data_IF_438848831734
#
_entry.id   IF_438848831734
#
_cell.length_a   1.000
_cell.length_b   1.000
_cell.length_c   1.000
_cell.angle_alpha   90.00
_cell.angle_beta   90.00
_cell.angle_gamma   90.00
#
_symmetry.space_group_name_H-M   'P 1'
#
loop_
_entity.id
_entity.type
_entity.pdbx_description
1 polymer ?
#
# COMPACT_ATOMS: atom_id res chain seq x y z
N UNK A 1 -2.38 -2.02 -49.15
CA UNK A 1 -1.51 -0.81 -48.33
C UNK A 1 -2.15 -1.16 -47.44
N UNK A 2 -1.39 -1.29 -46.08
CA UNK A 2 -1.58 -1.89 -44.66
C UNK A 2 -2.61 -1.56 -43.92
N UNK A 3 -3.46 -2.01 -43.01
CA UNK A 3 -2.33 -2.96 -42.05
C UNK A 3 -2.68 -3.29 -40.50
N UNK A 4 -3.48 -4.26 -39.71
CA UNK A 4 -3.18 -4.69 -38.75
C UNK A 4 -3.44 -3.80 -37.73
N UNK A 5 -4.61 -4.03 -36.61
CA UNK A 5 -4.50 -3.73 -35.54
C UNK A 5 -3.35 -3.73 -34.63
N UNK A 6 -2.82 -2.92 -34.01
CA UNK A 6 -1.62 -3.14 -33.08
C UNK A 6 -1.72 -1.91 -31.53
N UNK A 7 -2.35 -1.80 -30.48
CA UNK A 7 -1.82 -0.98 -29.72
C UNK A 7 -2.77 -0.22 -28.39
N UNK A 8 -3.69 -1.49 -28.07
CA UNK A 8 -3.99 -1.23 -26.49
C UNK A 8 -3.46 -2.09 -25.88
N UNK A 9 -3.26 -1.30 -24.92
CA UNK A 9 -2.62 -1.98 -24.01
C UNK A 9 -1.33 -0.77 -23.09
N UNK A 10 -1.66 -0.55 -22.43
CA UNK A 10 -0.72 0.94 -21.57
C UNK A 10 -1.25 0.69 -19.74
N UNK A 11 -0.24 -0.75 -20.10
CA UNK A 11 0.11 -1.07 -18.30
C UNK A 11 0.92 -0.09 -17.93
N UNK A 12 -0.29 0.44 -16.23
CA UNK A 12 0.27 1.31 -15.64
C UNK A 12 0.14 0.57 -13.74
N UNK A 13 1.46 1.10 -13.53
CA UNK A 13 1.68 -0.19 -12.03
C UNK A 13 2.46 1.75 -10.88
N UNK A 14 1.73 2.04 -9.99
CA UNK A 14 1.85 2.79 -9.01
C UNK A 14 3.19 3.13 -8.45
N UNK A 15 3.46 4.86 -7.71
CA UNK A 15 5.18 4.59 -7.29
C UNK A 15 5.01 3.79 -5.95
N UNK A 16 6.26 3.82 -5.76
CA UNK A 16 6.76 3.36 -4.49
C UNK A 16 7.02 4.42 -3.46
N UNK A 17 7.00 5.31 -3.42
CA UNK A 17 7.50 6.89 -2.79
C UNK A 17 5.96 7.47 -2.02
N UNK A 18 4.69 6.47 -3.01
CA UNK A 18 3.88 7.50 -2.22
C UNK A 18 3.01 6.62 -1.64
N UNK A 19 3.59 5.19 -1.38
CA UNK A 19 2.76 4.19 -0.33
C UNK A 19 3.94 4.46 1.44
N UNK A 20 2.87 4.11 2.23
CA UNK A 20 3.86 3.32 3.34
C UNK A 20 4.41 2.61 3.54
N UNK A 21 5.49 2.39 3.94
CA UNK A 21 6.70 1.78 3.29
C UNK A 21 7.33 1.33 5.05
N UNK A 22 7.19 -0.28 4.99
CA UNK A 22 7.61 -1.32 6.03
C UNK A 22 9.00 -1.51 4.86
N UNK A 23 10.22 -1.06 5.78
CA UNK A 23 11.40 -2.27 5.31
C UNK A 23 12.02 -2.89 6.34
N UNK A 24 12.49 -4.39 5.81
CA UNK A 24 13.11 -5.15 7.11
C UNK A 24 14.31 -4.80 7.53
N UNK A 25 15.04 -3.63 6.72
CA UNK A 25 16.25 -3.20 6.92
C UNK A 25 16.12 -1.99 8.35
N UNK A 26 15.08 -1.52 8.36
CA UNK A 26 14.82 -0.88 9.79
C UNK A 26 14.57 -1.45 10.90
N UNK A 27 14.69 -2.50 10.95
CA UNK A 27 15.10 -3.83 11.76
C UNK A 27 15.94 -4.55 12.53
N UNK A 28 16.38 -4.08 13.58
CA UNK A 28 17.75 -5.03 13.97
C UNK A 28 17.55 -6.21 14.27
N UNK A 29 18.21 -7.21 13.66
CA UNK A 29 18.50 -8.35 13.92
C UNK A 29 18.02 -9.25 15.23
N UNK A 30 18.77 -8.37 16.23
CA UNK A 30 18.40 -9.06 17.68
C UNK A 30 16.53 -8.65 17.99
N UNK A 31 16.24 -7.94 17.51
CA UNK A 31 14.42 -7.26 17.63
C UNK A 31 13.90 -9.11 17.47
N UNK A 32 13.78 -9.58 15.96
CA UNK A 32 13.44 -10.45 16.19
C UNK A 32 13.46 -11.82 16.97
N UNK A 33 14.77 -12.23 17.47
CA UNK A 33 15.39 -13.13 18.33
C UNK A 33 14.57 -12.74 19.39
N UNK A 34 14.38 -11.53 20.44
CA UNK A 34 13.75 -11.17 21.77
C UNK A 34 12.54 -10.74 21.32
N UNK A 35 11.78 -11.32 20.37
CA UNK A 35 10.42 -11.09 20.30
C UNK A 35 9.58 -9.72 20.06
N UNK A 36 10.65 -8.86 19.70
CA UNK A 36 10.08 -7.21 20.12
C UNK A 36 8.92 -6.77 19.44
N UNK A 37 8.22 -5.71 19.99
CA UNK A 37 7.22 -5.17 18.98
C UNK A 37 7.30 -3.68 19.72
N UNK A 38 6.61 -2.85 18.28
CA UNK A 38 6.77 -1.78 18.43
C UNK A 38 5.55 -1.01 17.39
N UNK A 39 5.98 0.59 16.68
CA UNK A 39 5.35 1.04 16.27
C UNK A 39 6.07 1.43 15.18
N UNK A 40 5.49 1.37 13.85
CA UNK A 40 6.30 2.38 12.26
C UNK A 40 5.14 3.39 12.56
N UNK A 41 5.85 4.70 12.47
CA UNK A 41 4.47 6.14 12.01
C UNK A 41 4.90 6.31 10.03
N UNK A 42 4.62 6.78 9.40
CA UNK A 42 4.70 7.56 8.66
C UNK A 42 4.00 9.30 8.72
N UNK A 43 5.01 10.25 7.78
CA UNK A 43 4.76 11.67 8.28
C UNK A 43 5.06 12.24 6.57
N UNK A 44 3.56 13.11 6.57
CA UNK A 44 4.56 14.04 5.14
C UNK A 44 4.10 15.37 5.57
N UNK A 45 4.92 16.24 5.70
CA UNK A 45 4.82 18.03 5.74
C UNK A 45 4.37 18.14 7.11
N UNK A 46 5.04 17.21 7.94
CA UNK A 46 4.91 17.28 9.53
C UNK A 46 3.73 16.42 9.88
N UNK A 47 2.24 16.41 9.02
CA UNK A 47 1.43 15.06 9.95
C UNK A 47 1.59 14.00 9.68
N UNK A 48 0.86 13.28 10.99
CA UNK A 48 1.17 12.05 10.65
C UNK A 48 -0.04 11.13 9.55
N UNK A 49 0.74 10.15 8.61
CA UNK A 49 -0.01 10.05 7.73
C UNK A 49 -0.99 8.48 7.56
N UNK A 50 -0.11 7.91 8.60
CA UNK A 50 -0.46 6.70 9.17
C UNK A 50 0.33 6.02 10.08
N UNK A 51 -0.10 5.22 11.00
CA UNK A 51 1.02 4.16 11.70
C UNK A 51 0.51 3.05 11.47
N UNK A 52 1.13 1.38 11.83
CA UNK A 52 1.29 0.23 11.96
C UNK A 52 2.00 -0.59 13.19
N UNK A 53 1.38 -1.00 13.89
CA UNK A 53 1.77 -1.60 15.51
C UNK A 53 2.43 -2.97 14.60
N UNK A 54 3.53 -3.25 14.82
CA UNK A 54 4.25 -4.77 14.61
C UNK A 54 4.79 -5.43 16.20
N UNK A 55 4.87 -6.82 15.78
CA UNK A 55 5.57 -7.70 16.23
C UNK A 55 6.26 -8.97 15.72
N UNK A 56 7.36 -8.48 15.67
CA UNK A 56 8.87 -9.65 15.55
C UNK A 56 8.76 -10.41 16.45
N UNK A 57 9.03 -11.55 15.63
CA UNK A 57 9.52 -13.18 15.94
C UNK A 57 10.69 -13.74 15.29
N UNK A 58 11.13 -15.28 15.61
CA UNK A 58 12.00 -15.17 14.79
C UNK A 58 11.90 -16.19 13.21
N UNK A 59 10.51 -16.42 13.06
CA UNK A 59 10.10 -17.06 11.89
C UNK A 59 8.58 -15.86 11.20
N UNK A 60 8.45 -14.79 11.75
CA UNK A 60 7.30 -14.48 11.47
C UNK A 60 7.76 -12.58 11.47
N UNK A 61 6.35 -11.82 11.17
CA UNK A 61 6.11 -10.51 11.22
C UNK A 61 4.63 -10.25 10.93
N UNK A 62 4.01 -9.89 12.70
CA UNK A 62 2.65 -9.51 12.63
C UNK A 62 2.57 -7.99 12.58
N UNK A 63 1.93 -7.39 11.95
CA UNK A 63 1.23 -6.44 11.55
C UNK A 63 -0.07 -6.32 12.54
N UNK A 64 -0.31 -4.83 12.59
CA UNK A 64 -1.59 -4.75 13.42
C UNK A 64 -1.96 -2.94 12.89
N UNK A 65 -2.65 -2.94 11.85
CA UNK A 65 -2.94 -1.29 11.90
C UNK A 65 -4.55 -1.00 11.74
N UNK A 66 -5.40 0.20 11.62
CA UNK A 66 -6.77 0.10 10.68
C UNK A 66 -6.52 0.90 9.40
N UNK A 67 -7.19 0.62 8.93
CA UNK A 67 -7.72 0.89 7.81
C UNK A 67 -9.48 2.02 7.89
N UNK A 68 -9.14 3.65 6.74
CA UNK A 68 -10.43 3.77 6.92
C UNK A 68 -10.41 5.05 7.82
N UNK A 69 -11.47 6.04 7.99
CA UNK A 69 -11.77 6.98 9.15
C UNK A 69 -13.16 6.76 9.55
N UNK A 70 -13.40 6.97 11.32
CA UNK A 70 -14.82 7.37 11.87
C UNK A 70 -15.53 5.72 11.81
N UNK A 71 -16.55 5.55 11.42
CA UNK A 71 -17.31 4.28 11.82
C UNK A 71 -17.24 3.31 10.62
N UNK A 72 -16.19 3.60 9.43
CA UNK A 72 -15.47 1.94 8.87
C UNK A 72 -14.35 2.22 9.16
N UNK A 73 -13.95 2.57 10.45
CA UNK A 73 -12.80 2.20 10.46
C UNK A 73 -12.44 0.77 11.31
N UNK A 74 -11.78 0.07 10.20
CA UNK A 74 -11.58 -1.53 10.34
C UNK A 74 -9.54 -1.24 10.41
N UNK A 75 -9.85 -2.60 11.60
CA UNK A 75 -8.75 -3.34 12.64
C UNK A 75 -8.49 -4.61 11.41
N UNK A 76 -7.17 -4.25 10.97
CA UNK A 76 -6.29 -5.49 10.14
C UNK A 76 -5.65 -6.41 10.65
N UNK A 77 -5.31 -7.12 10.95
CA UNK A 77 -4.27 -7.62 11.50
C UNK A 77 -3.76 -9.03 10.30
N UNK A 78 -2.92 -8.44 9.77
CA UNK A 78 -1.69 -10.02 8.71
C UNK A 78 0.00 -10.42 9.48
N UNK A 79 -0.01 -11.60 9.33
CA UNK A 79 1.22 -12.45 9.96
C UNK A 79 2.11 -12.60 8.38
N UNK A 80 3.25 -12.32 7.90
CA UNK A 80 3.94 -12.54 7.15
C UNK A 80 4.93 -13.31 7.91
N UNK A 81 5.32 -14.36 6.67
CA UNK A 81 6.34 -15.52 7.50
C UNK A 81 7.80 -14.91 7.06
N UNK A 82 8.58 -15.09 7.44
CA UNK A 82 10.10 -14.69 7.47
C UNK A 82 10.95 -16.07 6.23
N UNK A 83 11.84 -15.84 5.75
CA UNK A 83 12.80 -16.53 4.88
C UNK A 83 13.76 -16.34 5.28
N UNK A 84 14.94 -17.06 4.76
CA UNK A 84 16.59 -17.07 4.82
C UNK A 84 17.60 -17.34 3.80
N UNK A 85 18.31 -16.57 3.15
CA UNK A 85 19.32 -17.40 2.14
C UNK A 85 20.13 -16.69 2.92
N UNK A 86 21.40 -17.66 2.56
CA UNK A 86 22.89 -17.37 2.83
C UNK A 86 23.16 -16.80 1.88
N UNK A 87 24.68 -15.86 2.50
CA UNK A 87 25.39 -14.83 1.81
C UNK A 87 26.42 -15.41 1.54
N UNK A 88 27.10 -14.44 0.45
CA UNK A 88 28.69 -15.39 0.34
C UNK A 88 29.77 -14.98 0.82
N UNK A 89 29.44 -13.93 1.89
CA UNK A 89 30.73 -13.70 2.81
C UNK A 89 29.89 -14.24 4.33
N UNK A 90 29.34 -15.09 4.69
CA UNK A 90 28.91 -15.51 5.64
C UNK A 90 28.18 -14.39 6.10
N UNK A 91 26.52 -15.57 6.64
CA UNK A 91 25.68 -15.23 7.76
C UNK A 91 24.31 -15.17 6.98
N UNK A 92 23.27 -14.86 7.40
CA UNK A 92 22.27 -15.05 6.49
C UNK A 92 21.03 -13.81 6.30
N UNK A 93 20.80 -13.78 5.43
CA UNK A 93 19.56 -12.65 4.59
C UNK A 93 18.46 -13.04 5.47
N UNK A 94 17.57 -12.15 5.94
CA UNK A 94 15.91 -12.34 6.36
C UNK A 94 15.41 -11.56 4.94
N UNK A 95 13.89 -12.06 4.57
CA UNK A 95 13.31 -11.66 4.00
C UNK A 95 11.78 -11.96 4.44
N UNK A 96 11.20 -10.61 4.11
CA UNK A 96 9.50 -10.98 4.31
C UNK A 96 9.01 -12.20 3.16
N UNK A 97 8.31 -13.15 3.18
CA UNK A 97 7.24 -14.08 2.62
C UNK A 97 6.05 -13.13 2.36
N UNK A 98 5.88 -12.09 0.91
CA UNK A 98 4.52 -11.95 0.76
C UNK A 98 3.80 -12.86 0.81
N UNK A 99 2.24 -11.66 0.93
CA UNK A 99 1.14 -12.95 0.65
C UNK A 99 0.75 -14.10 -1.23
N UNK A 100 1.64 -13.50 -2.11
CA UNK A 100 2.19 -13.71 -3.00
C UNK A 100 2.92 -15.07 -3.21
N UNK A 101 3.48 -15.59 -2.01
CA UNK A 101 4.62 -16.35 -1.93
C UNK A 101 6.03 -15.75 -2.50
N UNK A 102 6.17 -14.51 -2.56
CA UNK A 102 7.48 -13.71 -3.36
C UNK A 102 8.71 -13.24 -1.76
N UNK A 103 9.52 -13.94 -1.75
CA UNK A 103 10.61 -13.30 -1.16
C UNK A 103 10.53 -11.54 -1.47
N UNK A 104 10.46 -10.84 -0.64
CA UNK A 104 10.71 -9.39 -0.66
C UNK A 104 11.26 -8.77 0.65
N UNK A 105 12.05 -7.60 0.35
CA UNK A 105 12.43 -6.64 1.58
C UNK A 105 11.47 -5.77 2.22
N UNK A 106 10.66 -5.43 1.41
CA UNK A 106 9.94 -4.16 1.80
C UNK A 106 8.35 -4.67 1.37
N UNK A 107 7.52 -4.07 2.14
CA UNK A 107 5.87 -4.32 1.97
C UNK A 107 5.54 -2.95 2.14
N UNK A 108 4.83 -2.49 1.11
CA UNK A 108 4.18 -1.37 0.89
C UNK A 108 2.56 -1.59 1.39
N UNK A 109 2.21 -0.14 2.41
CA UNK A 109 0.59 -0.28 2.95
C UNK A 109 0.00 0.88 1.88
N UNK A 110 -1.76 -0.01 1.37
CA UNK A 110 -2.17 0.63 1.04
C UNK A 110 -3.91 0.04 1.86
N UNK A 111 -4.72 -0.68 1.62
CA UNK A 111 -5.54 -1.21 2.16
C UNK A 111 -4.66 -2.47 2.82
N UNK A 112 -4.09 -3.47 2.49
CA UNK A 112 -3.27 -4.31 2.99
C UNK A 112 -1.85 -4.11 2.30
N UNK A 113 -0.86 -4.23 3.41
CA UNK A 113 0.55 -4.49 3.21
C UNK A 113 0.89 -6.19 2.02
N UNK A 114 1.39 -5.36 1.13
CA UNK A 114 2.15 -6.30 -0.13
C UNK A 114 3.30 -5.78 -0.51
N UNK A 115 3.76 -6.73 -1.79
CA UNK A 115 5.33 -6.36 -2.20
C UNK A 115 5.07 -5.21 -3.04
N UNK A 116 6.12 -4.99 -3.38
CA UNK A 116 6.41 -4.12 -4.84
C UNK A 116 5.23 -4.99 -5.87
N UNK A 117 5.68 -5.94 -6.45
CA UNK A 117 5.27 -6.61 -7.43
C UNK A 117 3.58 -7.13 -7.43
N UNK A 118 3.13 -7.39 -6.23
CA UNK A 118 1.65 -6.88 -6.24
C UNK A 118 1.07 -6.24 -5.77
N UNK A 119 1.19 -4.74 -5.38
CA UNK A 119 1.34 -3.78 -6.01
C UNK A 119 1.45 -2.83 -7.17
N UNK A 120 2.38 -3.58 -8.29
CA UNK A 120 2.23 -3.48 -9.50
C UNK A 120 3.17 -2.11 -9.22
N UNK A 121 4.36 -1.59 -8.13
CA UNK A 121 5.07 -0.80 -8.30
C UNK A 121 6.38 -0.52 -9.10
N UNK A 122 5.91 0.52 -10.32
CA UNK A 122 6.98 0.90 -10.55
C UNK A 122 7.95 1.98 -9.87
N UNK A 123 9.22 2.16 -10.34
CA UNK A 123 10.22 3.50 -9.72
C UNK A 123 9.25 4.90 -9.78
N UNK A 124 9.77 4.90 -9.39
CA UNK A 124 9.08 7.17 -9.32
C UNK A 124 9.85 7.61 -10.95
N UNK A 125 10.91 7.22 -11.21
CA UNK A 125 11.26 7.69 -12.51
C UNK A 125 10.77 7.45 -13.99
N UNK A 126 10.04 5.67 -13.82
CA UNK A 126 9.23 5.28 -14.56
C UNK A 126 8.22 6.05 -15.25
N UNK A 127 7.62 6.99 -14.31
CA UNK A 127 6.50 7.68 -14.19
C UNK A 127 5.66 8.35 -14.57
N UNK A 128 6.60 9.48 -15.56
CA UNK A 128 6.29 10.97 -16.15
C UNK A 128 5.03 10.65 -17.39
N UNK A 129 4.54 9.57 -17.42
CA UNK A 129 3.99 8.82 -18.79
C UNK A 129 2.55 8.38 -18.69
N UNK A 130 2.17 8.35 -17.46
CA UNK A 130 0.81 7.26 -17.64
C UNK A 130 -0.12 7.52 -16.62
N UNK A 131 -1.59 7.32 -16.73
CA UNK A 131 -2.19 7.93 -16.31
C UNK A 131 -3.43 7.00 -15.71
N UNK A 132 -4.20 6.56 -14.86
CA UNK A 132 -5.56 5.61 -14.54
C UNK A 132 -7.00 6.12 -14.19
N UNK A 133 -7.70 5.74 -15.48
CA UNK A 133 -8.74 6.06 -15.11
C UNK A 133 -9.46 6.29 -14.13
N UNK A 134 -10.26 7.34 -13.44
CA UNK A 134 -11.07 7.48 -12.16
C UNK A 134 -9.80 7.94 -11.17
N UNK A 135 -8.85 8.17 -11.29
CA UNK A 135 -7.51 8.19 -10.46
C UNK A 135 -7.89 9.69 -10.22
N UNK A 136 -7.33 10.75 -11.81
CA UNK A 136 -7.85 11.99 -11.03
C UNK A 136 -9.29 12.52 -10.80
N UNK A 137 -10.12 11.45 -11.20
CA UNK A 137 -11.11 11.90 -9.99
C UNK A 137 -10.97 11.63 -8.49
N UNK A 138 -10.91 10.61 -7.77
CA UNK A 138 -10.55 9.77 -6.80
C UNK A 138 -9.26 11.66 -6.09
N UNK A 139 -8.42 11.64 -6.80
CA UNK A 139 -7.04 12.64 -6.22
C UNK A 139 -8.12 14.38 -6.59
N UNK A 140 -9.13 14.26 -7.20
CA UNK A 140 -9.94 16.00 -7.41
C UNK A 140 -10.94 15.87 -6.03
N UNK A 141 -11.17 14.43 -5.86
CA UNK A 141 -12.41 14.68 -4.52
C UNK A 141 -11.22 14.55 -3.09
N UNK A 142 -10.25 14.15 -3.28
CA UNK A 142 -9.79 14.34 -1.93
C UNK A 142 -9.14 15.60 -1.98
N UNK A 143 -8.51 16.26 -3.14
CA UNK A 143 -7.81 17.70 -2.86
C UNK A 143 -8.93 18.16 -2.32
N UNK A 144 -10.61 18.36 -2.96
CA UNK A 144 -11.19 19.23 -2.57
C UNK A 144 -11.70 18.96 -1.11
N UNK A 145 -11.19 18.20 -0.29
CA UNK A 145 -11.67 17.68 0.84
C UNK A 145 -10.36 18.21 1.72
N UNK A 146 -9.19 18.45 1.68
CA UNK A 146 -8.11 18.35 2.22
C UNK A 146 -7.40 17.07 2.67
N UNK A 147 -7.69 16.04 1.53
CA UNK A 147 -7.29 15.12 2.31
C UNK A 147 -6.02 14.83 1.11
N UNK A 148 -4.92 13.74 1.39
CA UNK A 148 -3.81 13.02 0.97
C UNK A 148 -4.19 12.24 -0.04
N UNK A 149 -3.85 12.84 -1.17
CA UNK A 149 -3.56 12.48 -2.78
C UNK A 149 -2.90 11.08 -2.78
N UNK A 150 -3.82 9.93 -3.25
CA UNK A 150 -3.00 8.71 -3.17
C UNK A 150 -3.73 7.29 -2.55
N UNK A 151 -4.25 6.20 -3.54
CA UNK A 151 -5.03 4.93 -3.52
C UNK A 151 -4.49 4.40 -2.07
N UNK A 152 -3.59 4.76 -1.63
CA UNK A 152 -2.76 4.27 -0.34
C UNK A 152 -3.21 4.53 0.72
N UNK A 153 -3.83 5.84 0.42
CA UNK A 153 -4.38 6.66 1.86
C UNK A 153 -5.89 6.53 2.12
N UNK A 154 -6.07 6.14 3.48
CA UNK A 154 -7.33 6.11 3.74
C UNK A 154 -8.19 7.06 3.70
N UNK A 155 -9.22 7.56 3.30
CA UNK A 155 -10.24 8.22 2.88
C UNK A 155 -10.16 9.31 4.21
N UNK A 156 -10.30 10.47 4.24
CA UNK A 156 -9.82 11.35 5.56
C UNK A 156 -11.44 11.57 5.83
N UNK A 157 -11.50 11.55 7.61
CA UNK A 157 -12.12 12.26 8.16
C UNK A 157 -12.88 13.41 7.72
N UNK A 158 -14.65 13.21 7.83
CA UNK A 158 -15.96 14.15 7.50
C UNK A 158 -14.91 15.84 7.88
N UNK A 159 -14.92 16.42 7.08
CA UNK A 159 -14.63 18.00 7.01
C UNK A 159 -15.69 19.23 8.16
N UNK A 160 -15.08 19.89 9.13
CA UNK A 160 -16.34 20.29 10.03
C UNK A 160 -17.63 21.25 8.41
N UNK A 161 -18.79 21.18 9.15
CA UNK A 161 -19.96 21.84 8.09
C UNK A 161 -20.18 21.21 7.01
N UNK A 162 -19.21 20.05 6.59
CA UNK A 162 -19.74 19.35 5.78
C UNK A 162 -21.09 18.49 5.88
N UNK A 163 -22.23 18.39 5.26
CA UNK A 163 -23.02 17.69 5.49
C UNK A 163 -22.80 15.75 5.71
N UNK A 164 -23.24 15.05 5.92
CA UNK A 164 -22.81 13.27 6.51
C UNK A 164 -23.34 12.81 5.13
N UNK A 165 -24.66 13.24 4.61
CA UNK A 165 -25.18 12.39 3.17
C UNK A 165 -23.76 12.65 1.83
N UNK A 166 -23.53 14.15 1.83
CA UNK A 166 -22.34 14.48 1.31
C UNK A 166 -21.40 13.82 1.44
N UNK A 167 -21.03 13.91 2.40
CA UNK A 167 -19.51 12.67 2.84
C UNK A 167 -19.64 11.63 2.09
N UNK A 168 -20.74 11.29 2.46
CA UNK A 168 -20.99 9.45 2.21
C UNK A 168 -20.70 9.25 0.92
N UNK A 169 -21.41 10.36 0.12
CA UNK A 169 -21.27 10.11 -1.23
C UNK A 169 -19.92 10.48 -2.44
N UNK A 170 -19.29 11.49 -1.44
CA UNK A 170 -17.50 11.45 -1.77
C UNK A 170 -16.97 9.87 -1.50
N UNK A 171 -17.10 9.56 -0.04
CA UNK A 171 -16.63 8.43 0.45
C UNK A 171 -17.25 7.55 -0.27
N UNK A 172 -17.73 6.97 -0.95
CA UNK A 172 -18.84 5.94 -1.41
C UNK A 172 -17.86 6.08 -3.02
N UNK A 173 -17.85 7.42 -3.90
CA UNK A 173 -17.31 7.41 -4.95
C UNK A 173 -15.72 7.06 -4.76
N UNK A 174 -14.83 7.57 -3.93
CA UNK A 174 -13.65 6.86 -3.56
C UNK A 174 -13.17 5.57 -3.16
N UNK A 175 -14.28 4.93 -2.21
CA UNK A 175 -14.36 3.55 -2.71
C UNK A 175 -14.38 2.89 -3.72
N UNK A 176 -15.31 3.05 -4.80
CA UNK A 176 -15.71 2.67 -5.63
C UNK A 176 -14.56 2.70 -6.58
N UNK A 177 -13.39 3.63 -6.86
CA UNK A 177 -12.49 3.92 -7.24
C UNK A 177 -11.40 3.22 -6.85
N UNK A 178 -11.18 3.18 -5.57
CA UNK A 178 -10.01 2.41 -4.82
C UNK A 178 -10.43 0.59 -5.00
N UNK A 179 -11.68 0.39 -5.10
CA UNK A 179 -12.20 -0.89 -5.16
C UNK A 179 -12.18 -1.45 -7.15
N UNK A 180 -12.42 -0.08 -7.71
CA UNK A 180 -11.58 -0.81 -8.99
C UNK A 180 -10.49 -0.27 -9.76
N UNK A 181 -9.41 0.29 -9.01
CA UNK A 181 -8.35 -0.05 -8.71
C UNK A 181 -7.64 -1.45 -8.53
N UNK A 182 -8.36 -1.77 -7.05
CA UNK A 182 -7.91 -2.83 -6.94
C UNK A 182 -8.75 -4.49 -7.81
N UNK A 183 -10.16 -3.99 -8.26
CA UNK A 183 -10.05 -5.18 -9.46
C UNK A 183 -9.48 -5.12 -10.68
N UNK A 184 -9.05 -4.19 -11.26
CA UNK A 184 -8.00 -3.72 -12.26
C UNK A 184 -7.00 -4.44 -12.11
N UNK A 185 -6.15 -4.41 -10.61
CA UNK A 185 -5.16 -5.14 -9.94
C UNK A 185 -5.30 -6.58 -9.97
N UNK A 186 -6.92 -7.28 -9.60
CA UNK A 186 -6.94 -8.47 -9.54
C UNK A 186 -7.71 -9.17 -10.73
N UNK A 187 -8.36 -8.30 -11.52
CA UNK A 187 -8.84 -8.91 -12.99
C UNK A 187 -8.46 -9.33 -14.18
N UNK A 188 -6.87 -8.60 -13.93
CA UNK A 188 -5.78 -8.69 -15.28
C UNK A 188 -5.05 -9.70 -14.67
N UNK A 189 -4.83 -11.00 -13.22
CA UNK A 189 -4.32 -11.92 -13.53
C UNK A 189 -5.06 -12.82 -12.28
N UNK A 190 -6.16 -13.36 -13.50
CA UNK A 190 -6.95 -14.64 -13.25
C UNK A 190 -6.27 -15.28 -12.22
N UNK A 191 -6.36 -16.16 -10.88
CA UNK A 191 -5.73 -17.18 -11.12
C UNK A 191 -5.85 -18.10 -11.64
#
# INVERSE_FOLDING_TARGET
MGGYGSGCHGRLASKTDEFHRLDLATFKNDWFESGRWGRVTWSRGGHETGSVAYVCGTDFLKLTYSVGSGESQQQIHETFGLSFSDQNFGGQRRWLVCKCGRRCRVLYGGRYFRCRQCHRLCFASQYERFRVPGMAEAETVRKRLGFEVGFAYPFGAKPKGMHWRTYYAYRKRDCAMSNAIEQALVGRWGL
#
